data_IF_931839321017
#
_entry.id   IF_931839321017
#
_cell.length_a   1.000
_cell.length_b   1.000
_cell.length_c   1.000
_cell.angle_alpha   90.00
_cell.angle_beta   90.00
_cell.angle_gamma   90.00
#
_symmetry.space_group_name_H-M   'P 1'
#
loop_
_entity.id
_entity.type
_entity.pdbx_description
1 polymer ?
#
# COMPACT_ATOMS: atom_id res chain seq x y z
N UNK A 1 -11.53 0.09 7.71
CA UNK A 1 -12.96 0.33 8.34
C UNK A 1 -12.69 1.70 8.40
N UNK A 2 -12.45 3.21 8.11
CA UNK A 2 -12.66 3.86 7.83
C UNK A 2 -13.88 4.43 6.96
N UNK A 3 -13.69 3.88 6.29
CA UNK A 3 -15.08 3.74 5.46
C UNK A 3 -16.17 2.82 5.19
N UNK A 4 -16.58 2.39 6.17
CA UNK A 4 -17.84 1.78 6.65
C UNK A 4 -18.75 2.63 7.03
N UNK A 5 -20.00 2.31 6.67
CA UNK A 5 -21.11 3.37 7.19
C UNK A 5 -21.45 2.40 8.65
N UNK A 6 -22.48 3.15 8.99
CA UNK A 6 -22.93 3.10 10.16
C UNK A 6 -23.53 1.56 10.80
N UNK A 7 -24.11 1.22 9.67
CA UNK A 7 -25.75 -0.17 9.58
C UNK A 7 -24.14 -1.09 9.74
N UNK A 8 -23.13 -0.92 8.51
CA UNK A 8 -22.42 -2.06 8.87
C UNK A 8 -21.23 -2.41 9.75
N UNK A 9 -21.60 -1.06 10.63
CA UNK A 9 -20.72 -1.41 11.79
C UNK A 9 -21.46 -2.02 13.36
N UNK A 10 -22.59 -1.51 12.91
CA UNK A 10 -23.70 -1.92 14.09
C UNK A 10 -24.37 -3.31 13.73
N UNK A 11 -23.85 -3.79 12.99
CA UNK A 11 -24.25 -5.01 11.94
C UNK A 11 -23.25 -5.91 12.96
N UNK A 12 -21.77 -5.67 12.49
CA UNK A 12 -20.40 -6.28 12.55
C UNK A 12 -20.50 -6.45 14.70
N UNK A 13 -21.25 -4.89 14.72
CA UNK A 13 -20.89 -5.25 16.43
C UNK A 13 -21.93 -6.02 17.52
N UNK A 14 -23.00 -6.52 17.06
CA UNK A 14 -23.61 -7.29 16.97
C UNK A 14 -23.36 -8.94 16.71
N UNK A 15 -22.74 -8.97 15.50
CA UNK A 15 -22.28 -10.34 15.53
C UNK A 15 -21.18 -11.03 16.17
N UNK A 16 -20.18 -9.67 16.60
CA UNK A 16 -19.01 -10.22 17.37
C UNK A 16 -19.48 -9.93 18.63
N UNK A 17 -20.41 -9.77 19.31
CA UNK A 17 -21.12 -9.71 20.65
C UNK A 17 -22.41 -10.97 20.95
N UNK A 18 -22.43 -11.73 20.10
CA UNK A 18 -23.37 -12.81 19.55
C UNK A 18 -22.37 -14.35 20.63
N UNK A 19 -22.56 -14.63 21.52
CA UNK A 19 -22.20 -15.44 22.34
C UNK A 19 -22.73 -16.89 22.01
N UNK A 20 -23.55 -16.79 21.05
CA UNK A 20 -24.27 -18.05 19.95
C UNK A 20 -23.63 -18.34 18.61
N UNK A 21 -22.74 -17.75 18.36
CA UNK A 21 -21.46 -17.48 17.09
C UNK A 21 -20.37 -18.25 17.77
N UNK A 22 -20.02 -19.58 17.55
CA UNK A 22 -19.13 -19.73 18.60
C UNK A 22 -17.87 -20.24 17.60
N UNK A 23 -17.68 -19.98 15.89
CA UNK A 23 -16.75 -19.78 15.13
C UNK A 23 -16.50 -18.61 14.38
N UNK A 24 -16.07 -17.35 14.81
CA UNK A 24 -15.97 -16.18 14.33
C UNK A 24 -15.05 -15.13 14.99
N UNK A 25 -13.83 -15.01 13.39
CA UNK A 25 -13.21 -14.19 14.10
C UNK A 25 -13.50 -13.13 13.25
N UNK A 26 -13.08 -11.92 13.39
CA UNK A 26 -13.40 -10.48 13.10
C UNK A 26 -11.89 -9.97 12.64
N UNK A 27 -11.32 -10.00 11.56
CA UNK A 27 -10.05 -8.84 11.32
C UNK A 27 -10.09 -7.52 10.47
N UNK A 28 -10.12 -6.19 11.19
CA UNK A 28 -10.20 -5.01 10.65
C UNK A 28 -9.20 -4.55 10.92
N UNK A 29 -9.08 -3.34 9.30
CA UNK A 29 -7.61 -2.86 9.56
C UNK A 29 -8.44 -1.56 9.05
N UNK A 30 -7.37 0.02 9.85
CA UNK A 30 -7.78 1.09 9.46
C UNK A 30 -6.77 2.10 9.72
N UNK A 31 -6.72 2.89 9.17
CA UNK A 31 -5.82 3.83 9.26
C UNK A 31 -5.47 4.91 10.75
N UNK A 32 -5.01 4.33 11.70
CA UNK A 32 -4.75 5.47 13.54
C UNK A 32 -4.79 6.96 13.28
N UNK A 33 -3.73 7.29 12.05
CA UNK A 33 -3.71 9.23 11.77
C UNK A 33 -5.06 9.22 11.25
N UNK A 34 -6.09 8.65 10.84
CA UNK A 34 -7.62 9.46 10.91
C UNK A 34 -8.63 8.84 11.33
N UNK A 35 -8.69 8.22 12.67
CA UNK A 35 -9.61 7.36 14.00
C UNK A 35 -10.24 8.83 14.23
N UNK A 36 -9.51 10.19 14.26
CA UNK A 36 -9.85 11.66 14.70
C UNK A 36 -11.37 12.03 13.60
N UNK A 37 -10.91 12.15 12.58
CA UNK A 37 -12.02 11.97 11.60
C UNK A 37 -13.35 11.12 11.46
N UNK A 38 -13.34 10.21 11.72
CA UNK A 38 -14.17 9.16 11.95
C UNK A 38 -15.14 8.62 13.00
N UNK A 39 -15.79 9.13 13.76
CA UNK A 39 -16.60 8.99 14.66
C UNK A 39 -17.21 7.81 15.07
N UNK A 40 -18.07 7.40 13.85
CA UNK A 40 -18.85 5.80 13.88
C UNK A 40 -17.68 5.11 14.09
N UNK A 41 -16.35 4.82 14.36
CA UNK A 41 -15.43 3.87 13.89
C UNK A 41 -14.93 4.15 15.39
N UNK A 42 -15.18 5.42 15.48
CA UNK A 42 -14.32 5.67 17.32
C UNK A 42 -15.59 5.25 18.41
N UNK A 43 -17.09 4.63 17.93
CA UNK A 43 -17.48 4.21 18.57
C UNK A 43 -18.36 2.96 18.80
N UNK A 44 -17.85 2.74 17.58
CA UNK A 44 -17.64 1.13 17.47
C UNK A 44 -16.43 0.21 17.88
N UNK A 45 -15.36 0.84 18.46
CA UNK A 45 -14.30 0.69 19.02
C UNK A 45 -14.48 0.41 20.34
N UNK A 46 -15.21 1.78 21.36
CA UNK A 46 -15.76 1.67 22.46
C UNK A 46 -16.56 0.87 23.02
N UNK A 47 -17.05 0.77 21.83
CA UNK A 47 -18.67 -0.53 21.39
C UNK A 47 -17.85 -1.69 22.14
N UNK A 48 -17.23 -2.22 21.82
CA UNK A 48 -16.18 -3.30 21.25
C UNK A 48 -15.67 -3.66 23.22
N UNK A 49 -15.06 -2.29 23.44
CA UNK A 49 -14.18 -2.05 25.00
C UNK A 49 -15.52 -2.29 26.29
N UNK A 50 -16.80 -1.53 26.02
CA UNK A 50 -17.71 -1.65 26.50
C UNK A 50 -18.72 -2.72 27.07
N UNK A 51 -18.43 -3.69 25.79
CA UNK A 51 -19.04 -4.92 25.71
C UNK A 51 -18.01 -6.08 26.32
N UNK A 52 -17.05 -6.03 26.82
CA UNK A 52 -16.17 -6.68 27.45
C UNK A 52 -15.38 -7.71 25.92
N UNK A 53 -15.98 -7.72 24.59
CA UNK A 53 -15.49 -8.29 23.47
C UNK A 53 -13.87 -8.02 23.16
N UNK A 54 -13.43 -9.50 23.70
CA UNK A 54 -11.86 -9.73 23.63
C UNK A 54 -11.28 -9.17 21.79
N UNK A 55 -10.42 -8.63 22.43
CA UNK A 55 -10.36 -7.28 20.74
C UNK A 55 -8.32 -7.77 20.96
N UNK A 56 -7.53 -7.87 20.31
CA UNK A 56 -6.14 -8.01 19.91
C UNK A 56 -5.54 -7.06 18.70
N UNK A 57 -4.93 -6.03 19.22
CA UNK A 57 -4.31 -4.66 18.76
C UNK A 57 -3.05 -4.94 17.94
N UNK A 58 -2.97 -4.95 16.60
CA UNK A 58 -1.86 -5.30 15.91
C UNK A 58 -1.54 -3.71 15.25
N UNK A 59 -0.34 -3.31 15.75
CA UNK A 59 0.34 -1.78 15.14
C UNK A 59 0.59 -2.25 14.07
N UNK A 60 0.72 -2.15 12.89
CA UNK A 60 1.30 -1.94 11.56
C UNK A 60 2.30 -1.37 11.27
N UNK A 61 3.51 -0.73 11.63
CA UNK A 61 4.21 -0.05 11.64
C UNK A 61 5.55 -0.11 9.66
N UNK A 62 6.30 0.95 10.03
CA UNK A 62 7.57 0.30 8.99
C UNK A 62 7.92 -0.75 9.26
N UNK A 63 8.54 -1.57 8.55
CA UNK A 63 9.28 -2.39 8.28
C UNK A 63 10.68 -1.97 8.56
N UNK A 64 11.29 -2.92 9.70
CA UNK A 64 12.57 -2.72 10.21
C UNK A 64 13.53 -2.79 9.33
N UNK A 65 14.65 -2.25 9.16
CA UNK A 65 16.25 -2.45 8.51
C UNK A 65 16.58 -3.78 8.56
N UNK A 66 16.08 -4.69 9.40
CA UNK A 66 16.94 -6.20 9.25
C UNK A 66 16.00 -6.70 8.55
N UNK A 67 14.49 -6.67 8.67
CA UNK A 67 13.66 -7.10 7.48
C UNK A 67 13.40 -6.70 5.90
N UNK A 68 13.68 -5.52 5.96
CA UNK A 68 14.13 -4.74 4.47
C UNK A 68 15.13 -5.53 4.39
N UNK A 69 16.38 -6.24 4.92
CA UNK A 69 17.50 -6.87 4.55
C UNK A 69 17.24 -8.18 4.13
N UNK A 70 16.04 -9.02 5.15
CA UNK A 70 15.63 -10.18 4.70
C UNK A 70 15.13 -10.42 3.33
N UNK A 71 13.86 -8.97 3.48
CA UNK A 71 13.29 -9.37 2.21
C UNK A 71 14.24 -9.01 0.58
N UNK A 72 15.31 -7.79 0.90
CA UNK A 72 15.67 -8.04 -0.17
C UNK A 72 16.72 -9.54 -0.69
N UNK A 73 17.67 -10.01 0.29
CA UNK A 73 17.84 -11.19 0.38
C UNK A 73 17.18 -12.03 -0.57
N UNK A 74 15.72 -12.23 -0.04
CA UNK A 74 14.90 -13.63 -0.89
C UNK A 74 14.37 -13.16 -1.64
N UNK A 75 14.33 -11.83 -2.13
CA UNK A 75 13.99 -11.61 -3.52
C UNK A 75 14.76 -11.90 -4.86
N UNK A 76 16.04 -11.25 -4.35
CA UNK A 76 17.14 -11.38 -5.37
C UNK A 76 18.24 -12.76 -5.08
N UNK A 77 17.56 -13.24 -4.22
CA UNK A 77 18.34 -15.08 -3.91
C UNK A 77 19.90 -14.59 -3.57
N UNK A 78 20.12 -13.79 -2.92
CA UNK A 78 21.22 -13.41 -2.48
C UNK A 78 21.79 -13.13 -0.86
N UNK A 79 22.95 -13.97 -0.30
CA UNK A 79 22.85 -14.12 1.20
C UNK A 79 23.28 -12.56 1.43
N UNK A 80 22.59 -12.18 2.71
CA UNK A 80 22.69 -10.79 3.31
C UNK A 80 23.24 -10.47 3.69
N UNK A 81 25.46 -10.64 3.48
CA UNK A 81 26.03 -9.94 3.57
C UNK A 81 26.69 -9.49 2.22
N UNK A 82 26.18 -9.85 1.27
CA UNK A 82 26.29 -9.19 -0.20
C UNK A 82 25.68 -8.42 -0.60
N UNK A 83 23.83 -8.32 0.11
CA UNK A 83 23.00 -7.45 -0.65
C UNK A 83 22.93 -6.07 0.49
N UNK A 84 23.74 -6.40 1.57
CA UNK A 84 23.35 -5.63 2.57
C UNK A 84 23.21 -3.89 2.64
N UNK A 85 24.77 -3.46 1.05
CA UNK A 85 24.99 -2.29 0.69
C UNK A 85 23.29 -1.51 0.08
N UNK A 86 22.93 -2.70 -0.86
CA UNK A 86 21.72 -2.22 -1.20
C UNK A 86 20.64 -2.20 -0.56
N UNK A 87 20.21 -3.30 0.48
CA UNK A 87 19.26 -3.25 1.09
C UNK A 87 19.27 -1.93 1.99
N UNK A 88 20.50 -1.50 2.45
CA UNK A 88 20.70 -0.15 3.05
C UNK A 88 20.71 0.90 2.20
N UNK A 89 20.76 1.24 1.14
CA UNK A 89 20.03 2.58 0.33
C UNK A 89 18.49 1.93 0.25
N UNK A 90 18.20 1.08 0.21
CA UNK A 90 16.54 1.16 -0.16
C UNK A 90 15.59 1.41 0.86
N UNK A 91 16.40 0.71 2.28
CA UNK A 91 15.89 1.44 3.94
C UNK A 91 16.47 2.69 3.90
N UNK A 92 17.22 3.35 3.55
CA UNK A 92 17.53 4.75 3.81
C UNK A 92 16.72 5.56 3.15
N UNK A 93 16.30 5.20 1.58
CA UNK A 93 15.48 5.60 0.56
C UNK A 93 13.70 5.92 0.97
N UNK A 94 13.26 4.49 1.58
CA UNK A 94 11.80 4.08 1.82
C UNK A 94 11.61 4.48 3.51
N UNK A 95 12.44 4.24 4.12
CA UNK A 95 11.94 4.64 5.52
C UNK A 95 11.71 3.29 5.91
N UNK A 96 11.49 2.26 5.26
CA UNK A 96 10.59 0.53 5.70
C UNK A 96 9.43 0.71 5.29
N UNK A 97 9.18 1.93 4.59
CA UNK A 97 7.29 1.54 4.05
C UNK A 97 7.39 0.81 2.77
N UNK A 98 6.73 -0.34 3.41
CA UNK A 98 6.72 -1.42 2.38
C UNK A 98 5.76 -1.01 1.20
N UNK A 99 5.07 -0.69 1.08
CA UNK A 99 4.95 0.43 -0.44
C UNK A 99 6.06 1.32 -1.13
N UNK A 100 6.78 1.85 -0.41
CA UNK A 100 7.88 2.33 -1.00
C UNK A 100 9.01 1.88 -1.21
N UNK A 101 9.02 0.51 -0.79
CA UNK A 101 10.01 -0.82 -0.40
C UNK A 101 10.27 -1.18 -2.13
N UNK A 102 9.01 -1.70 -2.39
CA UNK A 102 8.38 -2.24 -3.10
C UNK A 102 8.32 -1.37 -4.72
N UNK A 103 7.81 -0.18 -4.81
CA UNK A 103 8.05 0.64 -5.70
C UNK A 103 9.80 1.58 -6.19
N UNK A 104 10.39 1.57 -5.05
CA UNK A 104 11.66 1.64 -5.37
C UNK A 104 12.51 0.15 -6.38
N UNK A 105 12.41 -0.54 -6.03
CA UNK A 105 12.75 -1.70 -6.72
C UNK A 105 11.96 -2.02 -7.88
N UNK A 106 10.65 -2.02 -8.23
CA UNK A 106 10.02 -1.86 -9.50
C UNK A 106 10.75 -0.88 -10.36
N UNK A 107 11.42 0.71 -9.94
CA UNK A 107 11.78 1.68 -10.55
C UNK A 107 13.03 1.45 -11.01
N UNK A 108 13.73 0.93 -9.79
CA UNK A 108 15.26 0.11 -10.47
C UNK A 108 14.97 -0.73 -11.27
N UNK A 109 14.29 -1.82 -11.36
CA UNK A 109 14.15 -2.97 -12.23
C UNK A 109 13.51 -2.20 -13.91
N UNK A 110 12.68 -0.79 -13.78
CA UNK A 110 12.19 -0.43 -15.06
C UNK A 110 12.98 0.12 -15.75
N UNK A 111 13.86 1.42 -14.76
CA UNK A 111 15.07 2.23 -15.48
C UNK A 111 16.93 1.47 -15.52
N UNK A 112 16.63 -0.01 -15.18
CA UNK A 112 17.74 -0.90 -15.47
C UNK A 112 19.34 -0.79 -14.48
N UNK A 113 18.56 -0.37 -13.87
CA UNK A 113 19.51 0.22 -12.19
C UNK A 113 19.50 -1.54 -11.74
N UNK A 114 18.72 -2.21 -11.70
CA UNK A 114 18.89 -3.62 -11.07
C UNK A 114 18.30 -4.52 -12.24
N UNK A 115 19.56 -5.08 -12.89
CA UNK A 115 19.27 -6.08 -13.64
C UNK A 115 19.41 -7.50 -13.36
N UNK A 116 19.28 -8.60 -13.72
CA UNK A 116 19.63 -9.78 -13.56
C UNK A 116 20.65 -10.05 -14.74
N UNK A 117 21.84 -10.68 -14.75
CA UNK A 117 23.07 -10.83 -15.46
C UNK A 117 23.08 -12.10 -15.29
N UNK A 118 22.45 -12.81 -16.91
CA UNK A 118 22.84 -14.22 -17.55
C UNK A 118 24.06 -14.75 -17.46
N UNK A 119 25.06 -13.83 -17.79
CA UNK A 119 26.25 -14.47 -17.56
C UNK A 119 26.96 -14.96 -16.31
N UNK A 120 26.57 -14.28 -15.09
CA UNK A 120 27.30 -14.14 -14.02
C UNK A 120 25.92 -15.12 -13.11
N UNK A 121 24.65 -15.56 -13.55
CA UNK A 121 23.45 -15.75 -13.03
C UNK A 121 23.20 -15.00 -12.03
N UNK A 122 23.12 -13.86 -11.79
CA UNK A 122 23.20 -13.21 -10.69
C UNK A 122 22.57 -11.76 -10.82
N UNK A 123 21.88 -11.14 -10.01
CA UNK A 123 21.30 -9.78 -10.13
C UNK A 123 22.86 -8.82 -9.55
N UNK A 124 22.48 -8.00 -10.45
CA UNK A 124 23.47 -6.68 -10.21
C UNK A 124 22.99 -5.36 -10.24
N UNK A 125 23.22 -4.53 -9.05
CA UNK A 125 22.99 -3.05 -9.22
C UNK A 125 23.82 -2.07 -9.16
N UNK A 126 23.16 -0.96 -9.97
CA UNK A 126 24.19 0.14 -9.55
C UNK A 126 23.94 1.15 -8.39
N UNK A 127 25.08 0.77 -7.53
CA UNK A 127 25.05 1.36 -6.08
C UNK A 127 24.68 3.10 -6.03
N UNK A 128 25.58 3.16 -7.04
CA UNK A 128 26.24 4.74 -6.64
C UNK A 128 24.46 6.20 -7.80
N UNK A 129 24.03 5.37 -8.44
CA UNK A 129 22.99 5.18 -9.39
C UNK A 129 21.62 5.40 -8.36
N UNK A 130 21.33 4.06 -7.74
CA UNK A 130 20.55 3.53 -7.03
C UNK A 130 20.72 4.82 -5.52
N UNK A 131 21.44 5.31 -4.68
CA UNK A 131 21.69 6.38 -3.72
C UNK A 131 21.21 7.64 -4.30
N UNK A 132 21.41 7.80 -5.44
CA UNK A 132 21.60 9.09 -6.27
C UNK A 132 19.85 9.38 -6.92
N UNK A 133 19.15 8.20 -6.73
CA UNK A 133 17.78 8.46 -7.21
C UNK A 133 16.80 8.84 -6.08
N UNK A 134 15.79 10.18 -6.52
CA UNK A 134 14.96 10.31 -5.18
C UNK A 134 13.55 9.60 -4.47
N UNK A 135 13.31 9.47 -3.75
CA UNK A 135 12.00 8.96 -3.61
C UNK A 135 10.68 9.89 -3.69
N UNK A 136 9.91 10.27 -3.86
CA UNK A 136 9.22 10.68 -3.79
C UNK A 136 8.25 10.07 -1.89
N UNK A 137 8.66 10.99 -1.10
CA UNK A 137 7.81 10.64 0.57
C UNK A 137 6.35 10.73 0.32
N UNK A 138 5.73 11.26 -0.82
CA UNK A 138 4.46 11.71 -1.05
C UNK A 138 3.79 10.29 -1.68
N UNK A 139 2.42 9.62 -1.39
CA UNK A 139 2.16 8.29 -1.83
C UNK A 139 1.37 9.11 -3.25
N UNK A 140 0.67 10.53 -2.97
CA UNK A 140 -0.11 11.03 -3.66
C UNK A 140 0.87 11.94 -5.09
N UNK A 141 2.64 11.80 -4.46
CA UNK A 141 2.98 12.23 -5.70
C UNK A 141 3.72 11.27 -6.37
N UNK A 142 3.89 10.35 -5.95
CA UNK A 142 4.04 8.78 -6.68
C UNK A 142 2.77 8.37 -7.59
N UNK A 143 1.56 8.39 -7.09
CA UNK A 143 0.25 8.05 -7.94
C UNK A 143 -0.07 9.10 -9.20
N UNK A 144 0.56 10.70 -8.58
CA UNK A 144 0.86 11.74 -9.98
C UNK A 144 1.53 11.42 -10.80
N UNK A 145 2.99 10.58 -10.65
CA UNK A 145 3.95 10.01 -11.72
C UNK A 145 3.21 8.78 -12.51
N UNK A 146 2.44 8.31 -11.64
CA UNK A 146 2.28 6.56 -12.67
C UNK A 146 1.25 7.45 -13.61
N UNK A 147 0.02 7.78 -13.02
CA UNK A 147 -0.26 8.28 -14.10
C UNK A 147 0.16 9.04 -15.17
N UNK A 148 0.97 9.97 -15.09
CA UNK A 148 1.52 10.52 -15.57
C UNK A 148 2.39 9.73 -17.03
N UNK A 149 2.88 8.75 -16.79
CA UNK A 149 3.13 7.73 -17.67
C UNK A 149 1.94 7.17 -18.28
N UNK A 150 1.07 7.09 -17.95
CA UNK A 150 -0.51 6.14 -18.49
C UNK A 150 -0.27 7.43 -19.91
N UNK A 151 -1.22 6.09 -21.41
CA UNK A 151 -1.97 7.01 -22.79
C UNK A 151 -2.50 8.23 -21.99
N UNK A 152 -2.84 9.24 -22.98
CA UNK A 152 -3.34 10.81 -22.71
C UNK A 152 -4.64 10.44 -22.75
N UNK A 153 -5.38 10.16 -22.97
CA UNK A 153 -6.71 9.23 -23.33
C UNK A 153 -7.20 8.66 -22.24
N UNK A 154 -5.89 7.68 -21.33
CA UNK A 154 -6.17 7.15 -19.98
C UNK A 154 -6.07 8.67 -19.09
N UNK A 155 -5.02 9.28 -19.13
CA UNK A 155 -4.99 10.50 -17.73
C UNK A 155 -6.48 11.13 -18.18
N UNK A 156 -6.95 11.17 -19.70
CA UNK A 156 -8.51 12.04 -19.51
C UNK A 156 -9.15 11.63 -18.71
N UNK A 157 -9.43 10.24 -19.15
CA UNK A 157 -10.38 9.49 -18.21
C UNK A 157 -10.02 9.35 -17.12
N UNK A 158 -8.87 9.39 -16.16
CA UNK A 158 -9.03 9.54 -14.74
C UNK A 158 -9.06 10.97 -14.34
N UNK A 159 -8.90 12.12 -15.18
CA UNK A 159 -9.08 13.89 -14.62
C UNK A 159 -10.39 13.09 -14.64
N UNK A 160 -11.41 12.85 -15.50
CA UNK A 160 -13.01 13.16 -15.48
C UNK A 160 -13.59 12.02 -15.05
N UNK A 161 -13.32 11.17 -14.67
CA UNK A 161 -13.63 9.91 -13.22
C UNK A 161 -13.60 10.45 -11.86
N UNK A 162 -12.48 11.34 -11.63
CA UNK A 162 -11.77 11.99 -10.58
C UNK A 162 -13.18 12.86 -9.97
N UNK A 163 -13.79 13.52 -10.80
CA UNK A 163 -15.04 14.15 -10.13
C UNK A 163 -16.80 13.30 -9.98
N UNK A 164 -16.84 12.05 -10.35
CA UNK A 164 -17.50 11.32 -10.06
C UNK A 164 -18.00 10.27 -8.54
N UNK A 165 -16.67 10.70 -8.31
CA UNK A 165 -16.41 9.69 -6.96
C UNK A 165 -15.61 8.34 -6.98
N UNK A 166 -15.65 7.78 -5.92
CA UNK A 166 -14.80 6.30 -5.93
C UNK A 166 -15.35 5.32 -6.87
N UNK A 167 -16.63 5.52 -7.46
CA UNK A 167 -17.34 4.30 -8.21
C UNK A 167 -18.12 4.56 -9.25
N UNK A 168 -17.48 4.37 -9.97
CA UNK A 168 -18.32 4.92 -11.51
C UNK A 168 -19.11 3.62 -12.24
N UNK A 169 -19.98 3.83 -12.86
CA UNK A 169 -21.07 2.52 -13.99
C UNK A 169 -20.19 2.47 -15.29
N UNK A 170 -20.35 1.68 -15.91
CA UNK A 170 -19.69 1.63 -16.84
C UNK A 170 -20.05 2.20 -18.28
N UNK A 171 -21.64 2.84 -18.24
CA UNK A 171 -22.19 3.88 -18.66
C UNK A 171 -21.75 5.18 -19.35
N UNK A 172 -21.34 5.63 -17.92
CA UNK A 172 -20.61 7.16 -17.73
C UNK A 172 -19.32 6.73 -18.17
N UNK A 173 -18.95 6.13 -17.88
CA UNK A 173 -17.22 5.47 -18.44
C UNK A 173 -17.30 5.73 -20.04
N UNK A 174 -17.91 4.88 -20.83
CA UNK A 174 -18.38 5.06 -21.88
C UNK A 174 -18.81 5.93 -22.73
N UNK A 175 -19.65 7.07 -22.01
CA UNK A 175 -19.92 8.41 -22.35
C UNK A 175 -18.64 9.17 -22.76
N UNK A 176 -17.56 9.04 -21.53
CA UNK A 176 -16.33 9.84 -21.57
C UNK A 176 -15.26 9.66 -22.30
N UNK A 177 -15.07 8.19 -22.80
CA UNK A 177 -14.31 7.96 -23.97
C UNK A 177 -14.50 7.87 -25.19
N UNK A 178 -16.12 8.26 -25.37
CA UNK A 178 -16.52 8.50 -26.94
C UNK A 178 -16.05 10.09 -27.11
N UNK A 179 -15.74 10.65 -26.67
CA UNK A 179 -15.58 12.59 -26.90
C UNK A 179 -14.10 12.14 -27.67
N UNK A 180 -12.96 10.85 -28.13
CA UNK A 180 -12.23 11.06 -28.57
C UNK A 180 -12.02 10.42 -29.99
N UNK A 181 -12.83 10.19 -30.50
CA UNK A 181 -12.85 10.42 -31.94
C UNK A 181 -13.27 11.29 -32.59
#
# INVERSE_FOLDING_TARGET
MQWADELSLQLISALVADMEINHFLFIASYRDNEIHNTPSLVAFLEELKRKDITTTDINVGCISRRDVSELISDTINLPQHLTKSFSDIIYKKTGGNALFVTQFLQSLWDEGLLVFSLEDNTWKWDADASNAKEILDDVGVLMADKIRQLPIGCQYAIKLLSCVGSKCNESILKLFMREEE
#
